data_IF_960328288145
#
_entry.id   IF_960328288145
#
_cell.length_a   1.000
_cell.length_b   1.000
_cell.length_c   1.000
_cell.angle_alpha   90.00
_cell.angle_beta   90.00
_cell.angle_gamma   90.00
#
_symmetry.space_group_name_H-M   'P 1'
#
loop_
_entity.id
_entity.type
_entity.pdbx_description
1 polymer ?
#
# COMPACT_ATOMS: atom_id res chain seq x y z
N UNK A 1 42.95 -10.54 36.74
CA UNK A 1 42.00 -11.52 35.80
C UNK A 1 40.95 -10.35 35.53
N UNK A 2 40.91 -9.09 34.96
CA UNK A 2 39.78 -8.07 34.61
C UNK A 2 39.98 -7.79 33.53
N UNK A 3 40.49 -8.23 32.60
CA UNK A 3 40.35 -7.89 30.92
C UNK A 3 39.71 -9.47 30.34
N UNK A 4 39.84 -10.75 30.85
CA UNK A 4 39.12 -11.93 30.43
C UNK A 4 37.61 -11.52 30.50
N UNK A 5 36.69 -10.91 31.00
CA UNK A 5 35.12 -10.54 31.09
C UNK A 5 34.83 -9.16 30.28
N UNK A 6 36.16 -7.90 29.94
CA UNK A 6 35.54 -7.42 28.62
C UNK A 6 35.85 -8.06 27.26
N UNK A 7 37.00 -9.28 27.02
CA UNK A 7 36.84 -9.96 25.68
C UNK A 7 35.34 -10.57 25.91
N UNK A 8 34.65 -10.72 26.59
CA UNK A 8 33.87 -11.94 26.73
C UNK A 8 32.55 -10.69 25.86
N UNK A 9 32.76 -9.52 26.34
CA UNK A 9 31.59 -8.84 25.99
C UNK A 9 31.43 -8.36 24.71
N UNK A 10 32.88 -8.28 24.33
CA UNK A 10 33.36 -8.47 22.77
C UNK A 10 32.86 -9.51 21.51
N UNK A 11 32.82 -10.42 21.94
CA UNK A 11 32.57 -11.77 21.50
C UNK A 11 30.61 -12.26 21.90
N UNK A 12 30.63 -11.03 22.65
CA UNK A 12 28.95 -11.31 22.77
C UNK A 12 28.16 -10.10 22.19
N UNK A 13 28.89 -9.19 22.13
CA UNK A 13 28.40 -8.15 21.24
C UNK A 13 27.91 -7.98 19.87
N UNK A 14 27.66 -9.63 19.41
CA UNK A 14 27.19 -9.64 17.99
C UNK A 14 26.39 -11.08 17.89
N UNK A 15 25.01 -10.30 18.38
CA UNK A 15 24.10 -11.03 18.92
C UNK A 15 22.81 -10.07 19.03
N UNK A 16 21.70 -9.93 18.16
CA UNK A 16 20.49 -9.33 17.86
C UNK A 16 20.61 -8.13 16.96
N UNK A 17 21.10 -7.75 16.37
CA UNK A 17 20.37 -6.97 15.11
C UNK A 17 19.02 -7.59 14.94
N UNK A 18 18.21 -7.66 15.87
CA UNK A 18 17.14 -8.47 15.61
C UNK A 18 16.45 -7.37 14.12
N UNK A 19 15.99 -8.32 13.43
CA UNK A 19 15.14 -7.52 12.16
C UNK A 19 13.89 -8.06 12.87
N UNK A 20 13.65 -7.20 13.39
CA UNK A 20 12.30 -7.26 13.95
C UNK A 20 11.29 -6.52 12.45
N UNK A 21 11.06 -7.79 11.67
CA UNK A 21 9.91 -7.86 10.65
C UNK A 21 8.57 -7.28 11.85
N UNK A 22 8.35 -6.18 12.36
CA UNK A 22 6.76 -6.08 12.97
C UNK A 22 6.34 -5.98 11.55
N UNK A 23 5.47 -7.33 11.55
CA UNK A 23 4.17 -7.14 10.81
C UNK A 23 3.44 -5.89 11.16
N UNK A 24 3.98 -4.54 9.89
CA UNK A 24 3.59 -3.61 10.32
C UNK A 24 2.01 -3.62 10.29
N UNK A 25 0.74 -3.40 11.00
CA UNK A 25 -0.45 -3.63 11.28
C UNK A 25 -1.02 -2.21 10.22
N UNK A 26 -1.54 -2.85 9.10
CA UNK A 26 -2.37 -1.78 8.41
C UNK A 26 -3.42 -0.63 9.41
N UNK A 27 -3.26 0.30 9.93
CA UNK A 27 -4.21 0.66 10.09
C UNK A 27 -5.02 1.43 9.46
N UNK A 28 -5.15 1.28 8.20
CA UNK A 28 -6.39 1.77 7.17
C UNK A 28 -7.48 0.83 7.07
N UNK A 29 -6.54 -0.75 7.03
CA UNK A 29 -7.82 -2.20 7.30
C UNK A 29 -8.16 -1.87 8.20
N UNK A 30 -8.00 -1.55 9.58
CA UNK A 30 -8.33 -1.65 11.21
C UNK A 30 -9.67 -0.70 10.89
N UNK A 31 -8.80 0.50 10.58
CA UNK A 31 -10.23 1.43 10.20
C UNK A 31 -11.28 1.00 10.11
N UNK A 32 -11.10 0.46 8.67
CA UNK A 32 -12.28 0.20 7.62
C UNK A 32 -12.83 -1.07 7.75
N UNK A 33 -12.37 -2.33 8.39
CA UNK A 33 -12.80 -3.39 8.94
C UNK A 33 -14.38 -3.16 9.91
N UNK A 34 -13.60 -1.90 10.42
CA UNK A 34 -14.60 -1.51 12.23
C UNK A 34 -15.77 -0.86 12.10
N UNK A 35 -15.49 0.11 10.66
CA UNK A 35 -16.92 1.13 10.30
C UNK A 35 -18.11 0.63 9.63
N UNK A 36 -19.19 1.01 9.53
CA UNK A 36 -20.01 0.55 9.14
C UNK A 36 -20.58 1.53 8.28
N UNK A 37 -20.15 2.54 7.79
CA UNK A 37 -20.86 3.41 6.84
C UNK A 37 -20.08 3.58 5.45
N UNK A 38 -19.52 2.77 5.07
CA UNK A 38 -19.33 2.13 3.80
C UNK A 38 -18.78 1.00 3.42
N UNK A 39 -18.57 0.44 2.66
CA UNK A 39 -18.21 -1.05 2.41
C UNK A 39 -16.50 -1.00 2.15
N UNK A 40 -16.01 -1.87 3.26
CA UNK A 40 -14.97 -1.40 3.88
C UNK A 40 -13.52 -1.31 2.43
N UNK A 41 -13.84 -2.16 1.35
CA UNK A 41 -12.83 -1.54 0.45
C UNK A 41 -12.77 0.00 -0.04
N UNK A 42 -13.86 0.13 -0.51
CA UNK A 42 -13.84 2.21 -0.50
C UNK A 42 -13.45 2.78 0.59
N UNK A 43 -13.89 2.26 1.81
CA UNK A 43 -13.41 3.43 3.12
C UNK A 43 -11.72 3.17 2.85
N UNK A 44 -11.33 2.33 2.45
CA UNK A 44 -9.44 2.15 2.57
C UNK A 44 -9.10 2.66 0.96
N UNK A 45 -9.69 2.89 -0.25
CA UNK A 45 -9.78 3.44 -1.12
C UNK A 45 -9.52 4.90 -1.03
N UNK A 46 -10.71 5.29 -0.36
CA UNK A 46 -10.56 6.72 0.09
C UNK A 46 -9.35 7.05 1.33
N UNK A 47 -9.08 6.65 2.29
CA UNK A 47 -7.73 6.54 2.78
C UNK A 47 -6.55 6.63 2.44
N UNK A 48 -6.27 5.81 1.14
CA UNK A 48 -5.63 6.11 0.26
C UNK A 48 -5.05 6.89 -0.52
N UNK A 49 -6.44 7.29 -0.96
CA UNK A 49 -6.52 8.70 -1.95
C UNK A 49 -6.40 9.94 -1.38
N UNK A 50 -6.54 10.06 -0.09
CA UNK A 50 -6.14 11.29 0.99
C UNK A 50 -4.44 10.97 1.38
N UNK A 51 -4.11 9.65 1.67
CA UNK A 51 -2.34 9.73 1.90
C UNK A 51 -1.83 9.80 1.17
N UNK A 52 -2.20 9.69 -0.29
CA UNK A 52 -1.67 9.83 -2.05
C UNK A 52 -0.52 8.73 -2.16
N UNK A 53 -0.42 7.77 -1.32
CA UNK A 53 0.41 6.76 -1.38
C UNK A 53 -0.46 5.37 -2.77
N UNK A 54 0.21 5.57 -4.06
CA UNK A 54 -0.11 4.07 -5.15
C UNK A 54 -0.36 2.98 -4.04
N UNK A 55 1.25 2.37 -3.45
CA UNK A 55 1.35 0.98 -2.99
C UNK A 55 -0.10 0.43 -2.35
N UNK A 56 -0.04 1.54 -1.30
CA UNK A 56 -1.46 1.11 -0.63
C UNK A 56 -2.79 0.77 -1.18
N UNK A 57 -2.63 0.86 -2.51
CA UNK A 57 -3.71 0.12 -3.65
C UNK A 57 -3.29 -1.23 -3.92
N UNK A 58 -2.23 -1.78 -3.33
CA UNK A 58 -2.66 -3.33 -3.52
C UNK A 58 -3.08 -4.05 -2.46
N UNK A 59 -2.84 -3.17 -1.38
CA UNK A 59 -3.54 -4.17 -0.22
C UNK A 59 -4.95 -4.68 -0.63
N UNK A 60 -5.97 -3.90 -1.55
CA UNK A 60 -6.97 -3.92 -1.29
C UNK A 60 -7.02 -4.93 -1.67
N UNK A 61 -6.68 -6.05 -2.87
CA UNK A 61 -7.25 -7.07 -3.34
C UNK A 61 -5.97 -8.59 -2.48
N UNK A 62 -5.80 -7.80 -1.33
CA UNK A 62 -4.75 -8.56 -0.59
C UNK A 62 -6.38 -9.22 0.68
N UNK A 63 -7.00 -7.89 0.76
CA UNK A 63 -7.79 -7.93 1.81
C UNK A 63 -9.05 -8.55 1.39
N UNK A 64 -9.16 -8.16 -0.10
CA UNK A 64 -11.06 -7.95 -0.66
C UNK A 64 -10.35 -8.76 -1.97
N UNK A 65 -9.87 -10.52 -2.02
CA UNK A 65 -9.63 -10.08 -3.64
C UNK A 65 -11.01 -9.90 -4.75
N UNK A 66 -12.54 -9.71 -4.55
CA UNK A 66 -12.96 -9.61 -5.41
C UNK A 66 -13.03 -8.12 -5.64
N UNK A 67 -12.27 -6.93 -5.04
CA UNK A 67 -12.82 -5.86 -5.31
C UNK A 67 -12.07 -5.52 -6.28
N UNK A 68 -11.31 -5.92 -7.57
CA UNK A 68 -10.72 -5.47 -8.59
C UNK A 68 -11.22 -4.29 -9.07
N UNK A 69 -12.91 -3.66 -8.93
CA UNK A 69 -13.20 -2.33 -9.34
C UNK A 69 -13.05 -1.28 -8.39
N UNK A 70 -12.72 -1.88 -7.10
CA UNK A 70 -12.31 -0.39 -5.92
C UNK A 70 -10.63 -0.71 -6.13
N UNK A 71 -9.84 -1.52 -6.33
CA UNK A 71 -8.12 -2.07 -6.35
C UNK A 71 -8.46 -0.58 -7.85
N UNK A 72 -8.92 -1.04 -9.38
CA UNK A 72 -8.53 -0.15 -10.49
C UNK A 72 -9.01 1.12 -10.02
N UNK A 73 -9.81 1.39 -9.27
CA UNK A 73 -10.43 3.05 -9.47
C UNK A 73 -9.70 4.10 -8.20
N UNK A 74 -8.69 2.87 -7.26
CA UNK A 74 -7.39 3.47 -6.28
C UNK A 74 -6.57 4.07 -7.09
N UNK A 75 -5.83 2.97 -8.11
CA UNK A 75 -5.04 3.47 -9.15
C UNK A 75 -5.09 4.88 -10.05
N UNK A 76 -7.01 4.74 -10.71
CA UNK A 76 -6.90 5.87 -11.53
C UNK A 76 -6.79 6.98 -10.86
N UNK A 77 -7.34 7.16 -9.22
CA UNK A 77 -7.46 8.14 -8.44
C UNK A 77 -6.25 9.06 -8.68
N UNK A 78 -5.44 8.08 -7.95
CA UNK A 78 -3.99 8.68 -8.11
C UNK A 78 -3.35 8.99 -8.71
N UNK A 79 -3.56 8.48 -9.84
CA UNK A 79 -2.73 8.70 -12.09
C UNK A 79 -3.61 9.72 -12.08
N UNK A 80 -4.56 10.55 -12.18
CA UNK A 80 -5.23 11.70 -12.20
C UNK A 80 -4.64 12.13 -11.14
N UNK A 81 -4.94 12.68 -9.66
CA UNK A 81 -4.17 13.08 -8.83
C UNK A 81 -2.52 13.44 -9.36
N UNK A 82 -1.62 12.56 -9.96
CA UNK A 82 -0.38 12.80 -9.88
C UNK A 82 -0.09 12.97 -11.44
N UNK A 83 -0.97 12.96 -12.31
CA UNK A 83 -0.56 13.01 -13.48
C UNK A 83 0.34 11.88 -14.45
N UNK A 84 0.40 10.65 -13.67
CA UNK A 84 1.25 9.78 -13.76
C UNK A 84 0.45 8.77 -14.45
N UNK A 85 0.62 8.41 -15.63
CA UNK A 85 0.15 7.69 -16.40
C UNK A 85 0.33 5.81 -16.00
N UNK A 86 1.51 5.68 -15.21
CA UNK A 86 2.79 4.33 -15.02
C UNK A 86 1.48 3.88 -14.07
N UNK A 87 0.75 4.60 -13.07
CA UNK A 87 0.11 3.95 -12.55
C UNK A 87 -1.49 3.29 -13.31
N UNK A 88 -1.47 3.49 -14.23
CA UNK A 88 -2.84 3.00 -14.97
C UNK A 88 -2.16 1.11 -15.24
N UNK A 89 -1.40 1.16 -15.58
CA UNK A 89 -0.55 -0.09 -15.85
C UNK A 89 -0.71 -1.25 -14.82
N UNK A 90 -1.30 -0.81 -13.78
CA UNK A 90 -1.42 -1.69 -12.43
C UNK A 90 -2.76 -1.90 -11.97
N UNK A 91 -3.56 -0.92 -13.03
CA UNK A 91 -5.27 -1.40 -12.65
C UNK A 91 -5.66 -3.05 -13.62
N UNK A 92 -5.95 -3.92 -13.08
CA UNK A 92 -6.05 -5.43 -13.24
C UNK A 92 -7.52 -5.28 -14.25
N UNK A 93 -8.73 -4.28 -13.83
CA UNK A 93 -9.86 -4.53 -14.07
C UNK A 93 -9.85 -3.28 -15.38
N UNK A 94 -10.17 -4.43 -16.75
CA UNK A 94 -9.64 -3.79 -18.25
C UNK A 94 -10.44 -2.40 -18.23
N UNK A 95 -11.66 -2.17 -18.30
CA UNK A 95 -12.48 -1.23 -18.47
C UNK A 95 -11.91 -0.16 -17.95
N UNK A 96 -11.70 0.04 -16.73
CA UNK A 96 -11.09 0.83 -15.48
C UNK A 96 -9.91 1.51 -15.72
N UNK A 97 -8.67 0.39 -16.81
CA UNK A 97 -7.52 0.67 -17.56
C UNK A 97 -7.28 1.29 -18.50
N UNK A 98 -8.46 0.99 -19.16
CA UNK A 98 -8.47 2.05 -20.98
C UNK A 98 -9.25 3.22 -20.53
N UNK A 99 -9.76 3.32 -19.09
CA UNK A 99 -10.58 4.84 -19.37
C UNK A 99 -9.11 5.37 -18.33
N UNK A 100 -8.96 5.01 -17.50
CA UNK A 100 -7.14 5.87 -17.17
C UNK A 100 -6.52 6.19 -17.96
N UNK A 101 -6.12 5.18 -18.96
CA UNK A 101 -5.36 5.33 -20.18
C UNK A 101 -5.39 6.51 -20.92
N UNK A 102 -6.83 6.83 -21.35
CA UNK A 102 -7.45 7.70 -21.83
C UNK A 102 -7.41 9.05 -21.30
N UNK A 103 -8.01 9.28 -20.16
CA UNK A 103 -7.86 10.63 -19.71
C UNK A 103 -6.26 11.12 -18.75
N UNK A 104 -5.90 10.07 -18.48
CA UNK A 104 -4.26 10.62 -17.67
C UNK A 104 -3.27 10.43 -18.83
N UNK A 105 -2.78 9.24 -19.83
CA UNK A 105 -1.64 9.62 -20.35
C UNK A 105 -1.97 10.25 -22.19
N UNK A 106 -3.26 10.49 -22.15
CA UNK A 106 -3.30 11.39 -23.49
C UNK A 106 -4.16 12.54 -22.94
N UNK A 107 -3.61 12.85 -22.24
CA UNK A 107 -5.05 14.33 -21.17
C UNK A 107 -5.11 15.54 -22.65
N UNK A 108 -5.95 15.33 -23.50
CA UNK A 108 -6.73 16.12 -24.74
C UNK A 108 -5.89 16.30 -26.18
N UNK A 109 -6.38 15.73 -26.51
CA UNK A 109 -6.82 16.52 -28.09
C UNK A 109 -7.89 17.41 -28.09
#
# INVERSE_FOLDING_TARGET
MRYRWILWFLLVGFSLASIQAFAESDTIYEKCTNQQADPAPWCYQMEVERIGDADLCENILEYWPKANGVHGWCFYRLALKHKDCSLCDRIQKEDIRKLCILEVCKPGE
#
